data_IF_442043580668
#
_entry.id   IF_442043580668
#
_cell.length_a   1.000
_cell.length_b   1.000
_cell.length_c   1.000
_cell.angle_alpha   90.00
_cell.angle_beta   90.00
_cell.angle_gamma   90.00
#
_symmetry.space_group_name_H-M   'P 1'
#
loop_
_entity.id
_entity.type
_entity.pdbx_description
1 polymer ?
#
# COMPACT_ATOMS: atom_id res chain seq x y z
N UNK A 1 -11.96 14.19 5.74
CA UNK A 1 -10.44 13.39 5.48
C UNK A 1 -9.85 13.57 6.69
N UNK A 2 -9.91 11.78 6.80
CA UNK A 2 -9.20 10.80 8.19
C UNK A 2 -7.69 10.41 7.78
N UNK A 3 -7.17 9.93 8.70
CA UNK A 3 -5.47 10.05 8.49
C UNK A 3 -6.09 8.34 9.74
N UNK A 4 -4.61 8.09 8.99
CA UNK A 4 -4.04 6.50 9.81
C UNK A 4 -3.01 6.12 9.76
N UNK A 5 -2.34 6.37 10.33
CA UNK A 5 -0.75 6.04 10.58
C UNK A 5 -0.40 4.99 11.28
N UNK A 6 0.73 3.75 10.94
CA UNK A 6 0.75 2.82 11.60
C UNK A 6 2.39 2.20 11.24
N UNK A 7 3.39 1.92 12.16
CA UNK A 7 4.16 1.67 12.78
C UNK A 7 4.11 -0.04 12.87
N UNK A 8 5.29 -0.77 11.84
CA UNK A 8 5.47 -2.35 11.77
C UNK A 8 6.83 -2.64 11.90
N UNK A 9 6.97 -2.87 12.47
CA UNK A 9 8.79 -3.63 12.80
C UNK A 9 8.78 -5.39 12.22
N UNK A 10 9.31 -5.75 11.35
CA UNK A 10 10.21 -6.98 10.72
C UNK A 10 11.60 -7.07 10.84
N UNK A 11 12.14 -8.17 11.29
CA UNK A 11 13.19 -8.52 11.36
C UNK A 11 13.97 -8.68 9.65
N UNK A 12 12.97 -8.88 9.08
CA UNK A 12 13.88 -8.28 7.34
C UNK A 12 14.16 -7.10 7.19
N UNK A 13 15.46 -7.05 6.38
CA UNK A 13 16.35 -6.13 6.09
C UNK A 13 15.69 -5.29 5.36
N UNK A 14 15.53 -3.73 5.36
CA UNK A 14 14.95 -2.68 5.29
C UNK A 14 15.09 -2.73 3.20
N UNK A 15 16.34 -3.16 2.73
CA UNK A 15 16.71 -3.49 1.63
C UNK A 15 15.86 -4.41 0.87
N UNK A 16 15.59 -5.65 1.39
CA UNK A 16 14.39 -6.41 0.62
C UNK A 16 13.34 -5.85 0.17
N UNK A 17 12.92 -5.32 1.61
CA UNK A 17 10.92 -5.02 1.74
C UNK A 17 11.49 -3.83 1.08
N UNK A 18 11.93 -2.87 0.87
CA UNK A 18 12.14 -2.04 -0.18
C UNK A 18 12.20 -1.92 -1.86
N UNK A 19 13.18 -2.87 -1.72
CA UNK A 19 12.78 -3.51 -2.85
C UNK A 19 11.54 -4.29 -3.67
N UNK A 20 10.87 -5.00 -3.35
CA UNK A 20 9.39 -5.79 -3.16
C UNK A 20 8.52 -4.32 -3.31
N UNK A 21 8.55 -3.36 -2.51
CA UNK A 21 7.36 -2.31 -2.43
C UNK A 21 7.45 -1.01 -3.42
N UNK A 22 9.45 -1.16 -3.86
CA UNK A 22 9.66 -0.25 -5.08
C UNK A 22 9.45 -0.62 -6.29
N UNK A 23 8.64 -2.19 -6.42
CA UNK A 23 8.24 -2.49 -7.70
C UNK A 23 6.20 -2.31 -7.43
N UNK A 24 6.13 -1.33 -7.83
CA UNK A 24 4.93 -1.08 -8.02
C UNK A 24 3.35 -1.59 -8.93
N UNK A 25 4.47 -2.34 -9.62
CA UNK A 25 3.93 -3.31 -10.68
C UNK A 25 3.79 -4.35 -10.59
N UNK A 26 4.16 -4.96 -9.21
CA UNK A 26 4.65 -6.22 -8.86
C UNK A 26 3.58 -6.96 -7.54
N UNK A 27 2.87 -5.87 -7.13
CA UNK A 27 1.70 -5.58 -6.10
C UNK A 27 1.25 -6.73 -5.92
N UNK A 28 0.10 -7.78 -6.81
CA UNK A 28 -0.30 -8.77 -6.39
C UNK A 28 -0.06 -9.76 -6.23
N UNK A 29 1.55 -9.99 -6.74
CA UNK A 29 2.54 -11.27 -6.62
C UNK A 29 3.12 -11.33 -5.61
N UNK A 30 2.37 -10.43 -4.33
CA UNK A 30 2.53 -10.43 -2.75
C UNK A 30 1.32 -10.32 -1.72
N UNK A 31 0.82 -9.46 -2.03
CA UNK A 31 -0.28 -8.80 -1.08
C UNK A 31 -1.65 -9.44 -1.50
N UNK A 32 -1.71 -9.69 -2.82
CA UNK A 32 -3.02 -11.00 -3.27
C UNK A 32 -2.86 -12.48 -3.09
N UNK A 33 -1.45 -12.96 -2.86
CA UNK A 33 -1.18 -14.04 -2.67
C UNK A 33 -0.91 -14.44 -4.28
N UNK A 34 -0.85 -13.52 -5.57
CA UNK A 34 -0.65 -14.11 -6.47
C UNK A 34 -2.31 -13.79 -7.22
N UNK A 35 -3.49 -14.04 -6.38
CA UNK A 35 -4.53 -14.09 -6.84
C UNK A 35 -4.74 -12.55 -7.66
N UNK A 36 -5.88 -12.38 -8.57
CA UNK A 36 -6.39 -11.51 -8.95
C UNK A 36 -5.57 -11.21 -10.69
N UNK A 37 -5.87 -9.85 -11.30
CA UNK A 37 -5.15 -9.21 -12.43
C UNK A 37 -4.91 -8.07 -12.38
N UNK A 38 -3.76 -7.69 -12.79
CA UNK A 38 -2.93 -6.60 -12.97
C UNK A 38 -2.59 -6.23 -14.14
N UNK A 39 -2.85 -5.01 -14.42
CA UNK A 39 -2.60 -3.95 -15.63
C UNK A 39 -2.12 -2.55 -15.18
N UNK A 40 -0.86 -2.27 -16.46
CA UNK A 40 0.18 -1.29 -15.79
C UNK A 40 -0.68 -0.27 -17.37
N UNK A 41 -1.07 0.86 -16.80
CA UNK A 41 -0.73 2.10 -17.89
C UNK A 41 -0.17 3.31 -17.48
N UNK A 42 1.02 3.39 -18.43
CA UNK A 42 2.46 4.57 -18.44
C UNK A 42 3.44 3.91 -18.23
N UNK A 43 4.42 4.38 -17.17
CA UNK A 43 5.58 3.75 -16.60
C UNK A 43 5.82 5.31 -15.74
N UNK A 44 6.68 5.31 -14.87
CA UNK A 44 7.33 5.86 -14.27
C UNK A 44 6.50 6.75 -13.03
N UNK A 45 7.04 7.58 -12.41
CA UNK A 45 6.20 8.68 -12.01
C UNK A 45 4.43 9.19 -12.84
N UNK A 46 3.62 8.93 -11.90
CA UNK A 46 1.82 9.12 -13.01
C UNK A 46 1.48 7.81 -13.53
N UNK A 47 2.69 6.61 -13.85
CA UNK A 47 1.63 5.46 -14.00
C UNK A 47 1.02 4.89 -13.28
N UNK A 48 0.04 4.17 -13.66
CA UNK A 48 -1.53 3.55 -13.12
C UNK A 48 -1.15 2.09 -12.82
N UNK A 49 -1.60 2.03 -11.89
CA UNK A 49 -1.88 0.12 -12.13
C UNK A 49 -3.35 0.00 -11.46
N UNK A 50 -4.01 -0.66 -12.32
CA UNK A 50 -5.31 -1.20 -12.22
C UNK A 50 -5.12 -2.71 -11.35
N UNK A 51 -6.04 -2.41 -10.53
CA UNK A 51 -6.08 -4.18 -9.84
C UNK A 51 -7.68 -4.40 -9.88
N UNK A 52 -7.66 -5.84 -10.57
CA UNK A 52 -9.16 -6.55 -10.23
C UNK A 52 -9.26 -8.01 -9.16
N UNK A 53 -9.85 -7.71 -8.76
CA UNK A 53 -9.82 -9.16 -7.10
C UNK A 53 -10.90 -9.08 -6.69
N UNK A 54 -10.94 -10.08 -6.18
CA UNK A 54 -12.19 -10.54 -6.03
C UNK A 54 -13.16 -10.00 -4.83
N UNK A 55 -12.71 -8.94 -4.54
CA UNK A 55 -13.59 -8.05 -3.71
C UNK A 55 -13.66 -6.50 -4.55
N UNK A 56 -13.67 -6.63 -5.95
CA UNK A 56 -13.57 -5.93 -6.74
C UNK A 56 -12.58 -5.03 -7.54
N UNK A 57 -12.86 -4.19 -8.03
CA UNK A 57 -11.84 -3.28 -9.16
C UNK A 57 -11.38 -2.17 -8.63
N UNK A 58 -9.94 -1.33 -8.83
CA UNK A 58 -9.81 -0.25 -8.18
C UNK A 58 -8.78 -0.03 -9.44
N UNK A 59 -8.13 1.40 -8.96
CA UNK A 59 -6.72 2.08 -9.68
C UNK A 59 -6.33 3.16 -8.79
N UNK A 60 -4.72 2.91 -8.78
CA UNK A 60 -3.88 4.00 -8.25
C UNK A 60 -3.24 4.36 -9.43
N UNK A 61 -2.56 5.20 -8.95
CA UNK A 61 -1.64 6.16 -9.95
C UNK A 61 -0.27 6.03 -8.50
N UNK A 62 1.00 6.22 -9.25
CA UNK A 62 1.88 5.85 -8.57
C UNK A 62 2.27 8.08 -8.47
N UNK A 63 2.62 8.37 -7.39
CA UNK A 63 2.74 9.91 -7.26
C UNK A 63 4.31 10.21 -6.50
N UNK A 64 5.09 9.27 -5.70
CA UNK A 64 5.91 9.24 -4.90
C UNK A 64 7.01 8.08 -5.40
N UNK A 65 8.36 7.96 -5.85
CA UNK A 65 9.07 6.84 -5.55
C UNK A 65 10.60 7.88 -5.24
N UNK A 66 10.65 7.57 -4.21
CA UNK A 66 12.39 7.70 -3.77
C UNK A 66 13.08 6.74 -3.21
N UNK A 67 13.73 6.01 -3.59
CA UNK A 67 14.67 5.14 -3.42
C UNK A 67 15.87 5.78 -2.41
N UNK A 68 15.53 6.68 -2.25
CA UNK A 68 16.76 7.43 -0.73
C UNK A 68 16.52 7.19 0.54
N UNK A 69 15.22 7.61 0.20
CA UNK A 69 14.55 7.53 1.22
C UNK A 69 13.56 6.68 1.63
N UNK A 70 13.16 5.23 0.64
CA UNK A 70 12.69 4.04 0.60
C UNK A 70 10.99 4.33 0.77
N UNK A 71 10.52 5.83 0.23
CA UNK A 71 9.32 6.21 0.21
C UNK A 71 8.87 5.86 -1.09
N UNK A 72 7.28 4.93 -0.74
CA UNK A 72 6.46 5.38 -2.35
C UNK A 72 5.43 5.63 -1.74
N UNK A 73 4.39 7.07 -3.01
CA UNK A 73 3.50 6.96 -2.70
C UNK A 73 2.36 7.12 -3.64
N UNK A 74 1.21 6.81 -3.27
CA UNK A 74 -0.04 6.58 -4.56
C UNK A 74 -1.49 7.30 -4.06
N UNK A 75 -1.72 7.45 -5.03
CA UNK A 75 -3.40 7.98 -5.11
C UNK A 75 -4.27 7.21 -5.57
N UNK A 76 -6.04 6.82 -5.12
CA UNK A 76 -6.90 6.29 -5.40
C UNK A 76 -7.20 7.16 -6.82
N UNK A 77 -7.41 6.48 -7.69
CA UNK A 77 -7.85 7.04 -9.05
C UNK A 77 -9.37 6.40 -9.74
N UNK A 78 -9.63 5.06 -9.31
CA UNK A 78 -10.64 4.76 -9.40
C UNK A 78 -11.19 4.07 -8.85
N UNK A 79 -12.47 3.37 -8.23
CA UNK A 79 -12.66 2.24 -7.47
C UNK A 79 -12.92 2.99 -6.37
N UNK A 80 -13.65 2.35 -5.07
CA UNK A 80 -14.32 2.78 -4.04
C UNK A 80 -13.72 1.76 -2.82
N UNK A 81 -12.45 1.26 -2.80
CA UNK A 81 -11.85 0.47 -1.68
C UNK A 81 -12.30 1.00 -0.16
N UNK A 82 -13.40 0.28 0.86
CA UNK A 82 -13.22 0.42 2.13
C UNK A 82 -14.21 1.60 1.90
N UNK A 83 -14.70 1.32 0.80
CA UNK A 83 -16.27 2.98 0.56
C UNK A 83 -14.85 4.67 0.43
N UNK A 84 -14.12 4.24 0.37
CA UNK A 84 -13.32 5.78 -0.10
C UNK A 84 -13.39 6.06 -0.98
N UNK A 85 -14.04 7.50 -1.17
CA UNK A 85 -14.16 7.95 -2.28
C UNK A 85 -12.93 9.02 -2.58
N UNK A 86 -11.52 8.90 -1.96
CA UNK A 86 -10.57 10.13 -1.89
C UNK A 86 -9.56 9.18 -0.95
N UNK A 87 -8.90 8.62 -1.73
CA UNK A 87 -7.56 8.21 -0.70
C UNK A 87 -5.96 8.57 -1.49
N UNK A 88 -5.19 8.65 -0.77
CA UNK A 88 -3.29 8.77 -0.66
C UNK A 88 -3.07 8.30 0.39
N UNK A 89 -1.99 7.62 -0.04
CA UNK A 89 -1.10 6.42 0.87
C UNK A 89 0.27 6.97 0.88
N UNK A 90 0.97 6.89 1.75
CA UNK A 90 2.87 6.64 0.89
C UNK A 90 3.48 5.67 2.60
N UNK A 91 3.97 4.75 1.79
CA UNK A 91 4.50 3.85 2.73
C UNK A 91 6.16 4.22 2.81
N UNK A 92 6.44 4.23 3.57
CA UNK A 92 8.33 3.94 3.89
C UNK A 92 8.61 3.26 4.76
N UNK A 93 9.90 2.48 4.28
CA UNK A 93 10.81 1.51 4.87
C UNK A 93 12.03 2.42 5.64
N UNK A 94 12.57 2.12 6.97
CA UNK A 94 13.47 2.63 7.81
C UNK A 94 13.88 1.62 8.16
N UNK A 95 15.29 1.48 7.95
CA UNK A 95 16.56 0.80 8.49
C UNK A 95 16.75 1.15 10.25
N UNK A 96 16.36 -0.39 11.09
CA UNK A 96 16.60 -0.16 12.30
C UNK A 96 17.96 -0.85 12.84
N UNK A 97 18.91 -1.23 11.88
CA UNK A 97 20.34 -1.95 11.97
C UNK A 97 20.03 -3.28 12.54
N UNK A 98 19.07 -4.14 12.61
CA UNK A 98 18.40 -5.49 13.19
C UNK A 98 17.56 -5.93 12.06
N UNK A 99 17.10 -4.65 11.50
CA UNK A 99 15.43 -5.14 10.94
C UNK A 99 15.21 -4.12 9.99
N UNK A 100 13.90 -3.83 10.18
CA UNK A 100 13.01 -2.12 9.50
C UNK A 100 11.63 -2.11 10.07
N UNK A 101 11.60 -0.88 10.21
CA UNK A 101 10.14 -0.78 10.30
C UNK A 101 9.51 0.09 9.07
N UNK A 102 8.57 -0.76 9.25
CA UNK A 102 7.23 -0.65 7.89
C UNK A 102 6.01 0.40 7.81
N UNK A 103 6.62 2.02 7.66
CA UNK A 103 5.55 3.03 8.06
C UNK A 103 4.63 3.31 7.16
N UNK A 104 3.28 3.01 7.23
CA UNK A 104 1.66 3.25 6.42
C UNK A 104 1.45 4.51 6.96
N UNK A 105 0.69 5.14 6.09
CA UNK A 105 0.52 6.46 6.03
C UNK A 105 -0.65 6.34 4.79
N UNK A 106 -1.71 6.42 5.68
CA UNK A 106 -2.91 7.38 4.56
C UNK A 106 -4.08 8.05 5.33
N UNK A 107 -4.28 8.77 4.01
CA UNK A 107 -5.36 9.99 4.21
C UNK A 107 -6.51 9.43 3.54
N UNK A 108 -7.57 9.65 4.06
CA UNK A 108 -9.11 9.28 2.89
C UNK A 108 -10.42 10.03 3.21
N UNK A 109 -11.19 9.81 2.63
CA UNK A 109 -12.59 10.48 2.77
C UNK A 109 -13.74 9.37 2.14
N UNK A 110 -14.54 9.46 3.29
CA UNK A 110 -15.58 8.86 2.55
C UNK A 110 -16.46 9.45 2.39
N UNK A 111 -17.77 8.54 1.91
CA UNK A 111 -18.91 9.33 1.57
C UNK A 111 -19.82 10.04 2.29
N UNK A 112 -20.17 8.96 3.16
CA UNK A 112 -20.35 9.22 5.21
C UNK A 112 -19.35 9.80 6.22
N UNK A 113 -19.30 11.17 6.67
CA UNK A 113 -18.68 11.21 7.72
C UNK A 113 -18.77 10.35 8.24
N UNK A 114 -19.82 10.11 9.25
CA UNK A 114 -20.05 8.70 10.28
C UNK A 114 -19.53 7.35 10.50
N UNK A 115 -19.16 7.31 8.85
CA UNK A 115 -18.60 6.07 8.33
C UNK A 115 -17.26 5.92 8.41
N UNK A 116 -15.98 7.17 8.94
CA UNK A 116 -15.01 7.60 9.03
C UNK A 116 -14.05 6.54 9.74
N UNK A 117 -14.69 6.04 11.28
CA UNK A 117 -14.35 5.73 11.93
C UNK A 117 -14.03 4.04 11.33
N UNK A 118 -14.93 3.62 11.30
CA UNK A 118 -15.09 2.16 10.52
C UNK A 118 -14.01 2.06 9.34
N UNK A 119 -13.73 2.84 8.48
CA UNK A 119 -12.90 2.58 7.41
C UNK A 119 -11.56 2.62 7.53
N UNK A 120 -11.20 3.80 9.05
CA UNK A 120 -10.19 3.77 9.63
C UNK A 120 -9.71 2.72 10.09
N UNK A 121 -10.39 2.33 11.08
CA UNK A 121 -9.74 0.89 11.12
C UNK A 121 -9.45 -0.19 10.48
N UNK A 122 -10.40 -0.39 9.24
CA UNK A 122 -10.40 -1.70 8.29
C UNK A 122 -8.67 -0.91 7.24
N UNK A 123 -8.54 0.27 6.99
CA UNK A 123 -7.51 0.55 6.79
C UNK A 123 -6.28 -0.05 7.56
N UNK A 124 -6.25 0.31 8.78
CA UNK A 124 -4.94 -0.21 9.55
C UNK A 124 -4.81 -1.58 9.39
N UNK A 125 -6.00 -2.24 9.73
CA UNK A 125 -5.87 -3.65 9.37
C UNK A 125 -5.30 -4.27 7.87
N UNK A 126 -6.07 -3.44 6.88
CA UNK A 126 -5.14 -3.67 5.66
C UNK A 126 -3.69 -3.48 5.47
N UNK A 127 -3.48 -2.22 6.16
CA UNK A 127 -1.97 -2.15 6.41
C UNK A 127 -0.75 -3.25 7.44
N UNK A 128 -1.92 -4.12 7.95
CA UNK A 128 -1.37 -5.04 9.11
C UNK A 128 -1.42 -6.17 7.87
N UNK A 129 -2.39 -6.64 7.08
CA UNK A 129 -2.40 -7.88 6.83
C UNK A 129 -1.10 -7.49 5.89
N UNK A 130 -1.22 -6.78 4.65
CA UNK A 130 0.00 -6.78 3.64
C UNK A 130 1.52 -6.62 4.28
N UNK A 131 1.45 -5.58 5.68
CA UNK A 131 2.80 -6.08 6.23
C UNK A 131 2.86 -7.81 6.12
N UNK A 132 2.06 -8.38 6.83
CA UNK A 132 2.16 -9.52 7.17
C UNK A 132 2.48 -10.73 6.02
N UNK A 133 1.28 -10.24 4.90
CA UNK A 133 1.75 -11.12 3.65
C UNK A 133 3.38 -10.61 2.79
N UNK A 134 3.66 -9.51 3.00
CA UNK A 134 5.07 -9.05 2.46
C UNK A 134 6.23 -9.53 3.27
N UNK A 135 6.51 -9.65 4.50
CA UNK A 135 6.80 -10.35 5.26
C UNK A 135 6.89 -12.02 4.98
N UNK A 136 5.91 -12.77 4.99
CA UNK A 136 5.81 -14.60 4.48
C UNK A 136 6.21 -14.51 3.25
N UNK A 137 6.18 -13.51 2.31
CA UNK A 137 6.77 -13.65 0.90
C UNK A 137 8.29 -13.41 1.16
N UNK A 138 8.75 -12.93 1.90
CA UNK A 138 10.10 -12.55 1.69
C UNK A 138 11.11 -13.72 2.67
N UNK A 139 10.25 -14.59 3.45
CA UNK A 139 10.95 -15.51 4.33
C UNK A 139 10.79 -16.95 3.76
N UNK A 140 10.26 -16.85 2.60
CA UNK A 140 9.50 -18.25 2.21
C UNK A 140 10.44 -19.07 2.04
#
# INVERSE_FOLDING_TARGET
>A
MKQVNLILSTDVSAEKVWALLADFSGFLNWAGGGAGEISIEGEGIGMVRHLKMSGGELAERLTLLDPDNKRLGYDLVYGEPLGMKKYKAIVQVVDTGSGCDIIWKGVFDTEDPGSQDQTGAALSAAYEGMTGALVAYLTR
#
